data_IF_716981865789
#
_entry.id   IF_716981865789
#
_cell.length_a   1.000
_cell.length_b   1.000
_cell.length_c   1.000
_cell.angle_alpha   90.00
_cell.angle_beta   90.00
_cell.angle_gamma   90.00
#
_symmetry.space_group_name_H-M   'P 1'
#
loop_
_entity.id
_entity.type
_entity.pdbx_description
1 polymer ?
#
# COMPACT_ATOMS: atom_id res chain seq x y z
N UNK A 1 18.52 -73.27 -4.21
CA UNK A 1 19.23 -71.58 -4.10
C UNK A 1 18.09 -70.85 -4.59
N UNK A 2 16.88 -71.00 -4.11
CA UNK A 2 16.43 -70.31 -2.44
C UNK A 2 16.98 -68.92 -2.12
N UNK A 3 16.03 -67.97 -2.17
CA UNK A 3 16.29 -66.61 -1.59
C UNK A 3 14.87 -66.30 -1.17
N UNK A 4 14.42 -66.05 0.14
CA UNK A 4 12.99 -65.68 0.35
C UNK A 4 12.79 -64.65 0.08
N UNK A 5 11.36 -64.43 0.08
CA UNK A 5 10.03 -62.85 0.39
C UNK A 5 10.92 -62.33 1.78
N UNK A 6 10.65 -60.99 1.53
CA UNK A 6 10.31 -60.05 2.60
C UNK A 6 10.24 -58.31 1.69
N UNK A 7 8.84 -58.20 1.90
CA UNK A 7 7.75 -57.92 2.65
C UNK A 7 8.22 -56.20 2.69
N UNK A 8 7.43 -55.19 2.23
CA UNK A 8 7.72 -53.90 2.20
C UNK A 8 7.13 -52.97 3.30
N UNK A 9 7.11 -52.59 4.68
CA UNK A 9 6.39 -52.22 5.38
C UNK A 9 5.95 -50.78 5.18
N UNK A 10 4.81 -50.71 4.54
CA UNK A 10 3.60 -49.23 4.36
C UNK A 10 4.16 -48.34 6.06
N UNK A 11 4.84 -47.78 6.21
CA UNK A 11 4.50 -46.45 7.32
C UNK A 11 4.40 -44.86 6.63
N UNK A 12 2.73 -45.03 6.35
CA UNK A 12 1.71 -44.00 7.54
C UNK A 12 1.82 -42.73 7.44
N UNK A 13 2.07 -41.64 6.56
CA UNK A 13 1.71 -40.64 6.87
C UNK A 13 1.12 -40.32 8.00
N UNK A 14 2.12 -39.48 8.72
CA UNK A 14 1.37 -38.79 10.14
C UNK A 14 1.96 -37.98 10.48
N UNK A 15 3.00 -36.96 9.97
CA UNK A 15 3.67 -35.76 10.01
C UNK A 15 3.33 -34.50 9.99
N UNK A 16 2.27 -33.90 9.03
CA UNK A 16 2.08 -32.35 8.45
C UNK A 16 1.03 -31.88 9.40
N UNK A 17 0.27 -31.93 10.19
CA UNK A 17 -0.08 -31.29 10.86
C UNK A 17 0.46 -30.02 12.36
N UNK A 18 1.08 -29.75 12.27
CA UNK A 18 1.63 -29.03 13.39
C UNK A 18 2.29 -28.01 13.51
N UNK A 19 3.08 -27.45 12.00
CA UNK A 19 3.68 -26.13 11.63
C UNK A 19 2.44 -25.10 11.04
N UNK A 20 1.35 -25.02 11.65
CA UNK A 20 0.62 -24.34 10.65
C UNK A 20 -0.35 -23.57 11.60
N UNK A 21 -0.56 -24.17 13.35
CA UNK A 21 -1.00 -23.29 14.13
C UNK A 21 -0.49 -22.08 14.66
N UNK A 22 1.03 -22.61 14.80
CA UNK A 22 2.27 -21.44 15.12
C UNK A 22 2.62 -20.62 14.26
N UNK A 23 2.11 -19.79 12.97
CA UNK A 23 2.55 -19.25 12.10
C UNK A 23 0.92 -18.27 12.37
N UNK A 24 -0.04 -18.90 12.48
CA UNK A 24 -1.29 -18.06 13.05
C UNK A 24 -1.60 -17.13 14.25
N UNK A 25 -0.71 -17.62 15.19
CA UNK A 25 -0.49 -17.03 17.28
C UNK A 25 0.67 -16.30 16.49
N UNK A 26 1.76 -15.86 16.10
CA UNK A 26 2.60 -15.05 15.76
C UNK A 26 2.32 -13.82 14.93
N UNK A 27 1.50 -14.03 13.73
CA UNK A 27 1.05 -13.22 12.94
C UNK A 27 -0.38 -12.22 13.84
N UNK A 28 -0.98 -13.08 14.72
CA UNK A 28 -2.17 -11.84 15.56
C UNK A 28 -1.57 -11.02 16.59
N UNK A 29 -0.35 -11.93 17.00
CA UNK A 29 0.26 -11.13 18.19
C UNK A 29 1.36 -9.87 17.72
N UNK A 30 1.67 -9.80 16.34
CA UNK A 30 2.28 -8.92 15.76
C UNK A 30 1.82 -7.26 15.62
N UNK A 31 0.25 -7.85 15.28
CA UNK A 31 -0.39 -6.73 14.79
C UNK A 31 -0.71 -5.73 16.05
N UNK A 32 -1.11 -6.81 16.67
CA UNK A 32 -1.40 -5.66 18.13
C UNK A 32 -0.96 -4.54 18.86
N UNK A 33 0.47 -5.56 19.09
CA UNK A 33 1.57 -4.63 19.33
C UNK A 33 1.99 -3.46 18.61
N UNK A 34 1.98 -3.52 17.16
CA UNK A 34 1.96 -2.67 16.24
C UNK A 34 1.18 -1.17 16.11
N UNK A 35 -0.08 -2.18 16.62
CA UNK A 35 -1.31 -0.89 16.69
C UNK A 35 -1.30 -0.32 17.56
N UNK A 36 -0.46 -0.85 18.37
CA UNK A 36 -0.42 -0.19 20.12
C UNK A 36 0.54 1.06 19.89
N UNK A 37 1.50 0.53 19.08
CA UNK A 37 2.52 1.46 19.63
C UNK A 37 2.23 3.36 18.63
N UNK A 38 1.38 2.92 17.07
CA UNK A 38 0.48 3.79 16.28
C UNK A 38 -0.39 4.82 17.24
N UNK A 39 -0.32 4.21 18.34
CA UNK A 39 -1.49 4.62 19.44
C UNK A 39 -0.97 5.35 20.31
N UNK A 40 0.27 5.48 20.55
CA UNK A 40 1.45 5.96 21.42
C UNK A 40 0.79 7.93 21.23
N UNK A 41 0.13 8.36 22.43
CA UNK A 41 -0.12 9.75 22.46
C UNK A 41 0.90 10.75 21.66
N UNK A 42 2.47 10.64 22.01
CA UNK A 42 3.22 11.20 21.39
C UNK A 42 3.66 11.24 19.65
N UNK A 43 3.36 9.75 19.62
CA UNK A 43 3.46 9.72 18.15
C UNK A 43 2.33 10.52 16.95
N UNK A 44 1.30 10.59 17.62
CA UNK A 44 -0.39 11.08 17.13
C UNK A 44 0.17 12.33 17.07
N UNK A 45 0.66 13.31 18.53
CA UNK A 45 0.67 14.51 18.86
C UNK A 45 1.70 15.12 17.23
N UNK A 46 3.40 14.50 16.82
CA UNK A 46 3.72 14.63 16.14
C UNK A 46 3.65 14.22 14.94
N UNK A 47 2.71 13.44 15.02
CA UNK A 47 2.12 13.32 12.80
C UNK A 47 1.24 14.00 12.86
N UNK A 48 -0.01 14.66 13.51
CA UNK A 48 -0.96 15.61 13.32
C UNK A 48 -0.70 16.70 12.30
N UNK A 49 0.82 17.35 12.49
CA UNK A 49 0.94 18.81 11.67
C UNK A 49 1.10 17.84 9.96
N UNK A 50 1.68 16.43 10.08
CA UNK A 50 2.13 16.37 8.67
C UNK A 50 0.43 15.89 7.92
N UNK A 51 0.05 15.32 8.72
CA UNK A 51 -1.40 15.09 8.26
C UNK A 51 -2.38 16.09 7.39
N UNK A 52 -2.74 17.02 8.34
CA UNK A 52 -3.05 18.80 8.10
C UNK A 52 -2.36 18.63 7.01
N UNK A 53 -1.13 19.26 7.07
CA UNK A 53 -0.52 19.04 5.65
C UNK A 53 -0.73 18.47 4.07
N UNK A 54 -0.81 16.96 4.21
CA UNK A 54 -1.15 16.01 3.60
C UNK A 54 -2.54 16.17 2.32
N UNK A 55 -3.78 16.68 4.33
CA UNK A 55 -4.99 16.55 3.42
C UNK A 55 -5.19 17.31 2.54
N UNK A 56 -4.21 18.78 2.60
CA UNK A 56 -3.91 19.98 1.97
C UNK A 56 -3.58 19.72 0.53
N UNK A 57 -2.53 18.64 0.29
CA UNK A 57 -2.55 18.05 -0.97
C UNK A 57 -3.45 18.29 -2.05
N UNK A 58 -3.73 18.16 -3.66
CA UNK A 58 -4.20 17.27 -4.08
C UNK A 58 -2.73 16.53 -5.06
N UNK A 59 -3.59 15.58 -5.35
CA UNK A 59 -2.74 14.12 -5.86
C UNK A 59 -1.88 14.51 -6.99
N UNK A 60 -1.97 15.62 -7.64
CA UNK A 60 -0.87 15.95 -8.44
C UNK A 60 0.32 16.55 -8.03
N UNK A 61 0.64 16.52 -6.25
CA UNK A 61 1.47 17.11 -6.15
C UNK A 61 2.93 15.89 -5.09
N UNK A 62 2.74 14.94 -5.76
CA UNK A 62 3.55 13.65 -5.21
C UNK A 62 5.41 14.21 -4.60
N UNK A 63 5.85 15.45 -5.32
CA UNK A 63 7.10 15.73 -4.58
C UNK A 63 6.68 15.89 -3.05
N UNK A 64 5.71 16.49 -3.31
CA UNK A 64 5.37 17.68 -1.84
C UNK A 64 5.08 16.27 -0.50
N UNK A 65 4.07 15.84 -1.52
CA UNK A 65 3.57 14.45 -0.50
C UNK A 65 4.76 13.11 -0.11
N UNK A 66 5.48 12.86 -1.00
CA UNK A 66 6.89 12.14 -0.67
C UNK A 66 7.64 13.02 0.37
N UNK A 67 7.88 14.40 0.16
CA UNK A 67 8.38 15.43 1.32
C UNK A 67 7.87 15.25 2.67
N UNK A 68 6.57 15.62 3.05
CA UNK A 68 5.65 15.16 4.26
C UNK A 68 6.19 13.92 4.36
N UNK A 69 5.68 12.66 4.04
CA UNK A 69 6.54 11.50 4.58
C UNK A 69 7.60 11.46 5.05
N UNK A 70 8.57 11.99 4.08
CA UNK A 70 9.96 12.07 4.58
C UNK A 70 10.36 12.64 6.10
N UNK A 71 9.67 13.74 5.88
CA UNK A 71 10.22 14.55 7.75
C UNK A 71 9.49 14.22 8.47
N UNK A 72 8.24 13.54 8.71
CA UNK A 72 7.98 12.84 9.54
C UNK A 72 8.05 11.72 10.01
N UNK A 73 8.90 10.75 9.16
CA UNK A 73 9.56 10.08 9.82
C UNK A 73 10.91 10.12 10.11
N UNK A 74 11.42 11.66 9.57
CA UNK A 74 12.48 12.45 10.45
C UNK A 74 12.18 12.52 12.02
N UNK A 75 11.19 13.14 11.89
CA UNK A 75 10.69 13.59 12.97
C UNK A 75 10.39 12.62 13.98
N UNK A 76 10.00 11.43 14.01
CA UNK A 76 9.44 10.08 14.96
C UNK A 76 10.77 9.34 15.07
N UNK A 77 11.53 9.27 13.85
CA UNK A 77 13.04 8.89 14.54
C UNK A 77 14.15 9.81 15.29
N UNK A 78 13.98 11.16 15.21
CA UNK A 78 14.30 12.06 16.27
C UNK A 78 13.62 11.72 17.47
N UNK A 79 12.62 11.11 17.79
CA UNK A 79 12.02 10.88 19.11
C UNK A 79 12.09 9.76 19.35
N UNK A 80 12.86 8.77 18.94
CA UNK A 80 13.48 7.74 19.24
C UNK A 80 12.30 6.69 19.10
N UNK A 81 11.19 6.95 18.27
CA UNK A 81 10.12 5.76 17.94
C UNK A 81 10.63 4.89 17.27
N UNK A 82 10.01 3.90 17.77
CA UNK A 82 10.64 2.34 16.91
C UNK A 82 9.90 2.07 15.51
N UNK A 83 10.69 1.45 14.55
CA UNK A 83 10.51 1.46 13.78
C UNK A 83 9.04 1.05 12.60
N UNK A 84 8.37 0.60 13.39
CA UNK A 84 6.89 -0.10 13.15
C UNK A 84 5.86 1.38 12.96
N UNK A 85 6.34 2.17 14.23
CA UNK A 85 5.87 3.77 14.39
C UNK A 85 5.88 4.64 13.10
N UNK A 86 6.76 4.79 12.16
CA UNK A 86 7.39 5.12 11.08
C UNK A 86 7.11 4.32 9.95
N UNK A 87 6.98 3.25 9.81
CA UNK A 87 6.70 2.32 8.92
C UNK A 87 5.90 3.09 7.49
N UNK A 88 5.89 2.67 6.73
CA UNK A 88 5.27 2.91 5.14
C UNK A 88 3.81 2.73 5.27
N UNK A 89 3.17 1.84 6.50
CA UNK A 89 2.37 0.99 6.97
C UNK A 89 1.67 1.82 7.71
N UNK A 90 2.81 2.22 8.96
CA UNK A 90 1.64 2.99 9.97
C UNK A 90 1.52 4.69 9.01
N UNK A 91 2.09 5.19 7.61
CA UNK A 91 1.48 6.54 7.39
C UNK A 91 0.20 5.77 6.55
N UNK A 92 0.40 5.01 6.00
CA UNK A 92 -1.44 4.71 5.01
C UNK A 92 -2.36 4.28 5.72
N UNK A 93 -2.16 3.52 7.48
CA UNK A 93 -3.38 3.66 7.98
C UNK A 93 -3.53 5.23 8.76
N UNK A 94 -2.86 5.62 8.98
CA UNK A 94 -3.06 7.51 9.72
C UNK A 94 -3.96 7.80 8.62
N UNK A 95 -3.15 7.89 7.65
CA UNK A 95 -4.26 9.14 6.27
C UNK A 95 -5.10 8.74 5.79
N UNK A 96 -5.08 6.91 5.69
CA UNK A 96 -6.45 6.54 4.67
C UNK A 96 -6.19 6.68 3.27
N UNK A 97 -7.19 6.08 2.59
CA UNK A 97 -7.17 6.16 1.30
C UNK A 97 -6.06 5.50 0.38
N UNK A 98 -4.84 5.68 0.35
CA UNK A 98 -3.43 5.47 -0.03
C UNK A 98 -3.26 3.78 0.59
N UNK A 99 -2.47 2.82 -0.40
CA UNK A 99 -2.26 1.98 0.02
C UNK A 99 -0.06 2.22 0.43
N UNK A 100 0.26 1.01 1.50
CA UNK A 100 1.69 1.44 2.10
C UNK A 100 2.67 0.98 0.82
N UNK A 101 2.25 0.49 -0.46
CA UNK A 101 3.24 0.87 -1.57
C UNK A 101 3.17 1.69 -2.00
N UNK A 102 1.97 2.15 -2.40
CA UNK A 102 1.98 3.83 -2.96
C UNK A 102 2.76 4.60 -1.96
N UNK A 103 2.21 4.73 -0.31
CA UNK A 103 3.58 5.45 0.56
C UNK A 103 4.85 5.31 0.00
N UNK A 104 5.36 3.92 -0.31
CA UNK A 104 6.72 3.88 -0.02
C UNK A 104 7.24 4.53 -1.26
N UNK A 105 6.50 4.28 -2.69
CA UNK A 105 7.22 4.20 -3.64
C UNK A 105 7.58 5.95 -3.68
N UNK A 106 6.00 6.97 -2.97
CA UNK A 106 6.56 8.61 -3.11
C UNK A 106 7.51 8.75 -2.09
N UNK A 107 7.82 8.09 -0.53
CA UNK A 107 8.96 8.48 0.18
C UNK A 107 10.16 8.04 -0.48
N UNK A 108 10.58 7.11 -1.45
CA UNK A 108 11.85 6.49 -1.55
C UNK A 108 12.13 7.33 -2.99
N UNK A 109 11.11 7.83 -3.74
CA UNK A 109 12.04 8.88 -4.74
C UNK A 109 12.01 10.34 -4.20
N UNK A 110 11.49 10.56 -3.20
CA UNK A 110 11.90 11.67 -2.60
C UNK A 110 13.10 11.76 -1.76
N UNK A 111 13.11 11.05 -1.05
CA UNK A 111 14.75 10.50 -0.48
C UNK A 111 15.76 10.29 -1.37
N UNK A 112 15.69 9.62 -2.85
CA UNK A 112 16.96 9.79 -3.29
C UNK A 112 16.82 10.65 -3.94
N UNK A 113 15.83 11.29 -4.79
CA UNK A 113 16.28 12.57 -5.67
C UNK A 113 15.39 13.89 -4.99
N UNK A 114 14.93 14.21 -4.16
CA UNK A 114 14.70 15.38 -3.22
C UNK A 114 15.63 16.52 -2.90
N UNK A 115 16.40 16.42 -3.01
CA UNK A 115 17.31 17.20 -2.86
C UNK A 115 17.55 18.01 -4.34
N UNK A 116 17.67 17.18 -5.50
CA UNK A 116 18.44 17.81 -6.72
C UNK A 116 17.07 17.62 -7.81
N UNK A 117 15.93 17.12 -7.52
CA UNK A 117 15.02 17.35 -8.46
C UNK A 117 15.12 18.99 -9.54
N UNK A 118 14.77 19.88 -8.68
CA UNK A 118 14.86 21.14 -9.31
C UNK A 118 16.08 21.48 -10.08
N UNK A 119 17.28 20.43 -10.18
CA UNK A 119 18.10 20.70 -10.94
C UNK A 119 17.66 20.30 -12.79
N UNK A 120 16.74 19.65 -12.51
CA UNK A 120 15.74 18.93 -13.76
C UNK A 120 14.99 19.45 -14.19
N UNK A 121 14.78 20.58 -14.73
CA UNK A 121 13.61 21.12 -15.29
C UNK A 121 13.21 20.74 -16.51
N UNK A 122 12.08 20.83 -16.53
CA UNK A 122 10.85 20.09 -17.31
C UNK A 122 10.55 18.50 -16.98
N UNK A 123 10.98 18.04 -15.83
CA UNK A 123 10.92 16.89 -15.51
C UNK A 123 10.03 16.58 -14.70
N UNK A 124 9.24 15.51 -15.01
CA UNK A 124 8.14 14.93 -13.94
C UNK A 124 8.93 13.98 -12.51
N UNK A 125 7.47 14.05 -11.68
CA UNK A 125 7.85 12.95 -10.79
C UNK A 125 7.85 11.53 -11.17
N UNK A 126 7.36 11.26 -12.71
CA UNK A 126 7.63 9.65 -12.94
C UNK A 126 8.62 9.38 -13.88
N UNK A 127 9.38 10.39 -14.26
CA UNK A 127 10.88 10.24 -14.59
C UNK A 127 11.64 9.74 -13.35
N UNK A 128 11.22 10.48 -12.45
CA UNK A 128 12.25 10.16 -11.52
C UNK A 128 12.11 8.58 -10.59
N UNK A 129 10.55 8.27 -10.32
CA UNK A 129 10.27 6.86 -10.11
C UNK A 129 10.75 6.00 -10.94
N UNK A 130 10.70 6.31 -12.89
CA UNK A 130 11.35 5.44 -13.57
C UNK A 130 13.15 4.85 -13.78
N UNK A 131 13.29 6.19 -12.88
CA UNK A 131 14.81 5.75 -12.67
C UNK A 131 15.04 5.13 -11.13
N UNK A 132 14.30 4.96 -10.32
CA UNK A 132 14.83 4.30 -8.90
C UNK A 132 15.84 3.76 -8.86
N UNK A 133 16.01 1.99 -9.96
CA UNK A 133 16.68 1.59 -9.64
C UNK A 133 17.53 1.39 -10.22
N UNK A 134 18.41 3.03 -11.33
CA UNK A 134 19.01 2.51 -12.01
C UNK A 134 20.37 3.39 -11.13
N UNK A 135 21.50 2.64 -11.47
CA UNK A 135 22.58 3.08 -11.20
C UNK A 135 23.59 4.20 -11.67
N UNK A 136 22.82 4.95 -12.86
CA UNK A 136 22.90 5.77 -13.96
C UNK A 136 22.09 6.52 -14.24
N UNK A 137 20.83 6.43 -13.00
CA UNK A 137 20.21 8.16 -13.23
C UNK A 137 20.45 8.81 -13.41
N UNK A 138 21.30 9.98 -13.00
CA UNK A 138 21.48 11.02 -13.07
C UNK A 138 22.08 11.26 -15.24
N UNK A 139 22.47 10.44 -15.34
CA UNK A 139 22.40 10.69 -16.48
C UNK A 139 21.46 10.61 -17.67
N UNK A 140 20.56 9.73 -17.22
CA UNK A 140 19.35 9.83 -17.94
C UNK A 140 18.54 10.61 -18.19
N UNK A 141 18.39 11.16 -16.67
CA UNK A 141 17.61 12.35 -16.28
C UNK A 141 18.39 13.57 -16.88
N UNK A 142 19.78 13.89 -17.27
CA UNK A 142 20.24 15.09 -17.35
C UNK A 142 19.83 14.72 -19.18
N UNK A 143 19.85 13.96 -19.85
CA UNK A 143 19.86 13.42 -21.18
C UNK A 143 18.18 14.00 -21.53
N UNK A 144 16.98 13.21 -20.67
CA UNK A 144 15.80 13.50 -20.22
C UNK A 144 15.12 15.05 -20.18
N UNK A 145 15.83 15.93 -19.65
CA UNK A 145 16.13 17.70 -19.36
C UNK A 145 16.52 18.45 -20.26
N UNK A 146 17.44 17.77 -20.88
CA UNK A 146 17.86 18.48 -22.28
C UNK A 146 16.89 18.27 -23.16
N UNK A 147 16.79 17.19 -23.47
CA UNK A 147 16.33 16.33 -24.87
C UNK A 147 14.61 16.66 -24.95
N UNK A 148 13.85 17.02 -23.86
CA UNK A 148 12.74 16.67 -23.35
C UNK A 148 11.84 15.34 -24.08
N UNK A 149 12.85 14.34 -23.13
CA UNK A 149 12.03 12.87 -23.51
C UNK A 149 11.07 12.55 -22.71
N UNK A 150 9.94 11.57 -22.63
CA UNK A 150 9.02 11.22 -22.30
C UNK A 150 9.81 10.17 -21.41
N UNK A 151 9.38 9.67 -20.32
CA UNK A 151 9.68 8.69 -19.39
C UNK A 151 9.71 7.26 -20.11
N UNK A 152 9.01 7.06 -21.43
CA UNK A 152 9.52 5.88 -22.36
C UNK A 152 10.14 6.17 -23.05
N UNK A 153 10.28 7.48 -23.95
CA UNK A 153 11.86 7.76 -24.35
C UNK A 153 12.91 7.92 -23.50
N UNK A 154 13.08 8.03 -22.37
CA UNK A 154 14.15 8.25 -21.54
C UNK A 154 14.43 6.49 -21.41
N UNK A 155 13.27 6.05 -21.02
CA UNK A 155 13.72 4.07 -20.94
C UNK A 155 14.28 3.57 -22.18
N UNK A 156 13.58 3.60 -23.28
CA UNK A 156 13.99 3.09 -24.35
C UNK A 156 15.87 3.25 -24.82
N UNK A 157 16.20 5.02 -24.69
CA UNK A 157 17.04 5.51 -24.79
C UNK A 157 18.25 4.32 -24.18
N UNK A 158 17.87 4.22 -23.18
CA UNK A 158 18.90 3.47 -22.09
C UNK A 158 18.83 1.97 -22.39
N UNK A 159 17.71 1.47 -22.65
CA UNK A 159 17.75 0.24 -23.13
C UNK A 159 18.55 -0.13 -23.85
N UNK A 160 18.64 0.90 -25.70
CA UNK A 160 19.85 0.69 -26.61
C UNK A 160 21.03 1.16 -26.12
N UNK A 161 21.47 1.63 -25.08
CA UNK A 161 23.03 2.29 -24.54
C UNK A 161 23.57 0.89 -24.33
N UNK A 162 22.92 0.52 -23.41
CA UNK A 162 22.49 -0.88 -22.62
C UNK A 162 22.96 -2.28 -23.79
N UNK A 163 22.96 -1.94 -24.96
CA UNK A 163 23.20 -3.12 -25.85
C UNK A 163 21.78 -4.13 -26.45
N UNK A 164 20.47 -3.22 -26.16
CA UNK A 164 19.78 -3.90 -26.37
C UNK A 164 19.06 -4.83 -26.06
N UNK A 165 19.25 -5.94 -25.47
CA UNK A 165 18.45 -6.96 -25.29
C UNK A 165 17.06 -6.95 -25.48
N UNK A 166 16.78 -8.20 -26.80
CA UNK A 166 15.48 -8.35 -26.87
C UNK A 166 14.31 -9.10 -25.91
N UNK A 167 14.64 -9.24 -24.95
CA UNK A 167 14.18 -9.81 -23.48
C UNK A 167 14.15 -8.93 -22.54
N UNK A 168 14.35 -7.55 -22.48
CA UNK A 168 14.07 -7.06 -21.73
C UNK A 168 13.99 -5.13 -22.16
N UNK A 169 13.34 -5.09 -23.24
CA UNK A 169 12.92 -4.34 -24.17
C UNK A 169 11.76 -3.72 -23.33
N UNK A 170 11.54 -2.24 -23.18
CA UNK A 170 10.88 -1.82 -22.53
C UNK A 170 9.59 -1.63 -23.29
N UNK A 171 8.29 -2.16 -22.67
CA UNK A 171 7.06 -2.46 -23.30
C UNK A 171 6.29 -0.88 -22.96
N UNK A 172 4.88 -0.85 -23.72
CA UNK A 172 4.25 0.71 -23.84
C UNK A 172 3.58 0.36 -22.62
N UNK A 173 3.25 -1.39 -22.55
CA UNK A 173 2.17 -1.26 -21.11
C UNK A 173 2.35 -1.28 -19.82
N UNK A 174 3.96 -1.51 -19.67
CA UNK A 174 4.60 -1.19 -18.04
C UNK A 174 5.01 -0.13 -18.16
N UNK A 175 4.87 0.82 -19.18
CA UNK A 175 4.62 2.21 -18.77
C UNK A 175 3.44 2.95 -18.75
N UNK A 176 1.79 2.18 -18.61
CA UNK A 176 0.90 3.23 -17.93
C UNK A 176 0.85 2.72 -16.83
N UNK A 177 1.04 1.01 -16.28
CA UNK A 177 0.84 0.86 -14.77
C UNK A 177 2.07 1.77 -13.51
N UNK A 178 2.63 2.23 -14.43
CA UNK A 178 3.66 3.28 -13.57
C UNK A 178 3.15 4.61 -13.24
N UNK A 179 2.30 4.78 -14.13
CA UNK A 179 2.65 6.47 -13.98
C UNK A 179 0.81 6.93 -14.24
N UNK A 180 -0.56 6.29 -14.59
CA UNK A 180 -1.65 6.26 -14.67
C UNK A 180 -2.77 5.82 -13.79
N UNK A 181 -2.25 4.93 -12.64
CA UNK A 181 -3.03 4.30 -11.45
C UNK A 181 -2.73 5.25 -10.93
N UNK A 182 -3.60 6.34 -10.24
CA UNK A 182 -3.87 7.14 -9.51
C UNK A 182 -4.51 6.01 -7.99
N UNK A 183 -3.68 5.10 -7.57
CA UNK A 183 -3.81 4.36 -6.41
C UNK A 183 -4.26 5.20 -5.14
N UNK A 184 -4.28 6.52 -5.57
CA UNK A 184 -4.88 7.94 -4.14
C UNK A 184 -6.11 7.09 -3.75
N UNK A 185 -7.06 6.51 -4.20
CA UNK A 185 -8.53 6.05 -4.30
C UNK A 185 -8.49 4.81 -4.27
N UNK A 186 -8.10 3.56 -3.35
CA UNK A 186 -8.85 2.56 -2.35
C UNK A 186 -10.13 3.27 -1.80
N UNK A 187 -11.46 2.76 -2.68
CA UNK A 187 -12.76 2.60 -1.88
C UNK A 187 -12.90 2.03 -0.41
N UNK A 188 -12.67 3.17 0.66
CA UNK A 188 -12.68 2.46 2.19
C UNK A 188 -14.65 1.69 2.09
N UNK A 189 -13.70 0.10 2.33
CA UNK A 189 -15.16 -1.11 1.97
C UNK A 189 -15.96 0.13 3.37
N UNK A 190 -17.24 0.64 2.88
CA UNK A 190 -18.19 0.64 3.58
C UNK A 190 -18.10 -0.19 4.94
N UNK A 191 -17.81 0.27 5.85
CA UNK A 191 -17.95 -0.15 7.32
C UNK A 191 -19.43 -0.90 7.44
N UNK A 192 -19.49 -2.58 6.96
CA UNK A 192 -20.93 -3.24 6.83
C UNK A 192 -21.13 -3.41 8.50
N UNK A 193 -22.00 -2.97 9.31
CA UNK A 193 -22.32 -2.19 10.42
C UNK A 193 -22.29 -3.70 11.24
N UNK A 194 -20.67 -3.75 12.07
CA UNK A 194 -20.76 -4.59 13.17
C UNK A 194 -21.31 -4.51 14.23
N UNK A 195 -22.74 -4.92 14.00
CA UNK A 195 -23.62 -4.84 15.03
C UNK A 195 -23.15 -6.54 15.67
N UNK A 196 -23.32 -5.68 16.81
CA UNK A 196 -23.23 -6.74 18.15
C UNK A 196 -24.27 -8.15 18.22
N UNK A 197 -24.42 -9.05 17.45
CA UNK A 197 -24.91 -10.14 17.53
C UNK A 197 -24.19 -11.20 18.78
N UNK A 198 -23.75 -10.81 20.04
CA UNK A 198 -23.97 -11.95 21.12
C UNK A 198 -25.71 -12.16 21.96
N UNK A 199 -25.46 -13.85 21.57
CA UNK A 199 -26.90 -14.72 21.72
C UNK A 199 -28.11 -13.89 21.80
N UNK A 200 -29.20 -14.89 21.18
CA UNK A 200 -29.62 -15.88 21.86
C UNK A 200 -30.41 -16.86 21.25
N UNK A 201 -30.62 -18.13 21.39
CA UNK A 201 -31.21 -19.04 20.61
C UNK A 201 -32.55 -19.51 21.05
N UNK A 202 -33.73 -19.52 20.34
CA UNK A 202 -34.85 -19.77 20.13
C UNK A 202 -35.67 -19.83 19.53
N UNK A 203 -35.98 -21.08 18.11
CA UNK A 203 -37.15 -21.36 17.70
C UNK A 203 -38.31 -20.73 16.86
N UNK A 204 -38.75 -21.12 15.52
CA UNK A 204 -39.66 -21.48 15.79
C UNK A 204 -40.27 -20.21 14.37
N UNK A 205 -40.66 -20.37 13.02
CA UNK A 205 -40.96 -19.40 12.05
C UNK A 205 -42.85 -19.19 12.61
N UNK A 206 -43.25 -18.09 11.90
CA UNK A 206 -44.28 -17.57 11.35
C UNK A 206 -44.39 -16.07 10.30
N UNK A 207 -44.81 -15.74 9.50
CA UNK A 207 -45.21 -14.72 8.56
C UNK A 207 -45.56 -13.25 9.40
N UNK A 208 -44.40 -12.58 8.36
CA UNK A 208 -44.70 -10.78 8.17
C UNK A 208 -46.08 -10.35 8.48
N UNK A 209 -46.40 -9.37 8.98
CA UNK A 209 -48.27 -8.69 9.10
C UNK A 209 -47.80 -7.84 7.65
N UNK A 210 -48.48 -7.88 7.12
CA UNK A 210 -49.02 -6.89 5.90
C UNK A 210 -49.14 -5.56 6.50
N UNK A 211 -48.10 -4.73 5.60
CA UNK A 211 -48.04 -2.61 5.80
C UNK A 211 -50.02 -2.64 5.73
N UNK A 212 -50.40 -2.09 6.78
CA UNK A 212 -51.75 -1.08 7.04
C UNK A 212 -51.70 0.38 5.88
N UNK A 213 -52.42 0.04 5.28
CA UNK A 213 -52.83 1.41 4.65
C UNK A 213 -52.57 2.90 4.79
N UNK A 214 -52.45 4.26 4.19
CA UNK A 214 -52.97 5.26 5.00
C UNK A 214 -54.05 5.51 5.23
N UNK A 215 -54.43 5.74 6.31
CA UNK A 215 -55.93 6.28 7.26
C UNK A 215 -56.03 7.57 6.67
N UNK A 216 -56.55 7.82 5.66
CA UNK A 216 -57.24 9.01 4.94
C UNK A 216 -58.91 9.11 5.63
N UNK A 217 -58.70 10.05 6.67
CA UNK A 217 -59.62 10.74 7.21
C UNK A 217 -60.64 11.43 6.67
N UNK A 218 -62.17 11.26 6.43
CA UNK A 218 -63.16 11.78 6.14
C UNK A 218 -62.95 13.68 7.37
N UNK A 219 -63.20 14.81 6.52
CA UNK A 219 -64.06 15.46 7.04
C UNK A 219 -64.53 16.33 5.64
N UNK A 220 -66.01 16.43 5.87
CA UNK A 220 -67.12 16.70 5.25
C UNK A 220 -67.36 17.92 6.03
N UNK A 221 -66.93 19.48 5.08
CA UNK A 221 -67.77 20.13 5.12
C UNK A 221 -67.74 21.24 3.68
#
# INVERSE_FOLDING_TARGET
MDFEQDDFPTLADDAMGEAAAAAEDAASSQSSDADAELDDPKAIELSSDFVVRWEKLISTTNWEKGRIIFEWREALMGSQAPPSAYSDEAWARRVGGVTSQHVGRLRRVYERFGSVYESYPGLYWSHFLAAMDWDDAEMWLEGASQSGWSVSQMRRMRWEAMGGDPLQEPSDADLKTTDDVDEDFAPLDPLEDRETSAQDGTRSGTEGPLPEGPDFGDEAD
#
